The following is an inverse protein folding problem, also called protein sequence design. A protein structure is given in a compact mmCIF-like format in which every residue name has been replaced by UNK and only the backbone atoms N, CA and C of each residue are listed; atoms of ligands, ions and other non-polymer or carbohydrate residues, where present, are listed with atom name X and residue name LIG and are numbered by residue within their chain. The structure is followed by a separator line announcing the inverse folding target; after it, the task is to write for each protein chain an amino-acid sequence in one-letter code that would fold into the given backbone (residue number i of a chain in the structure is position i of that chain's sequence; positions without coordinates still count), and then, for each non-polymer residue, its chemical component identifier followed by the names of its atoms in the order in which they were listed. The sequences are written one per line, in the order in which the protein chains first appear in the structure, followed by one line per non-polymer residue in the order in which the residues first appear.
data_IF_098669418246
#
_entry.id   IF_098669418246
#
_cell.length_a   1.000
_cell.length_b   1.000
_cell.length_c   1.000
_cell.angle_alpha   90.00
_cell.angle_beta   90.00
_cell.angle_gamma   90.00
#
_symmetry.space_group_name_H-M   'P 1'
#
loop_
_entity.id
_entity.type
_entity.pdbx_description
1 polymer ?
#
# COMPACT_ATOMS: atom_id res chain seq x y z
N UNK A 1 -3.40 -0.38 4.85
CA UNK A 1 -3.42 0.78 5.77
C UNK A 1 -2.55 -0.05 7.49
N UNK A 2 -3.06 -0.36 8.02
CA UNK A 2 -2.24 -0.09 9.21
C UNK A 2 -0.60 -0.56 9.66
N UNK A 3 -0.26 -1.10 8.72
CA UNK A 3 1.28 -1.59 8.27
C UNK A 3 1.89 0.02 7.43
N UNK A 4 0.99 0.34 6.97
CA UNK A 4 1.58 1.43 6.25
C UNK A 4 1.81 3.08 6.93
N UNK A 5 0.84 3.07 7.79
CA UNK A 5 0.50 4.35 9.26
C UNK A 5 2.34 3.64 9.96
N UNK A 6 2.04 2.22 10.24
CA UNK A 6 3.34 1.66 10.89
C UNK A 6 4.37 2.41 10.65
N UNK A 7 4.64 1.85 9.26
CA UNK A 7 5.95 2.03 8.57
C UNK A 7 6.32 3.54 8.72
N UNK A 8 5.40 4.67 8.59
CA UNK A 8 5.49 6.37 8.37
C UNK A 8 6.26 6.53 9.77
N UNK A 9 5.07 6.04 10.74
CA UNK A 9 5.36 6.22 12.28
C UNK A 9 6.83 5.81 12.75
N UNK A 10 7.15 4.46 12.49
CA UNK A 10 8.52 4.25 12.51
C UNK A 10 9.46 5.13 12.21
N UNK A 11 9.49 5.75 11.05
CA UNK A 11 10.64 6.62 10.27
C UNK A 11 10.79 7.57 11.00
N UNK A 12 9.61 8.42 11.86
CA UNK A 12 9.81 9.44 12.12
C UNK A 12 9.84 9.62 14.52
N UNK A 13 9.51 8.48 14.16
CA UNK A 13 10.11 8.14 15.93
C UNK A 13 11.52 7.41 15.86
N UNK A 14 12.04 6.72 14.73
CA UNK A 14 13.30 6.17 15.11
C UNK A 14 14.74 6.64 14.30
N UNK A 15 15.16 7.64 14.84
CA UNK A 15 16.20 8.33 13.92
C UNK A 15 17.40 6.95 13.89
N UNK A 16 17.17 5.44 13.77
CA UNK A 16 18.37 5.06 13.57
C UNK A 16 17.53 3.64 12.59
N UNK A 17 16.30 3.97 12.08
CA UNK A 17 15.90 3.07 10.44
C UNK A 17 16.58 3.79 9.84
N UNK A 18 17.16 3.65 8.40
CA UNK A 18 17.27 4.22 7.52
C UNK A 18 16.11 4.93 6.93
N UNK A 19 16.60 6.15 6.23
CA UNK A 19 15.81 6.42 5.61
C UNK A 19 16.21 5.59 4.35
N UNK A 20 15.51 5.78 3.13
CA UNK A 20 15.56 4.95 1.81
C UNK A 20 14.81 3.21 1.79
N UNK A 21 14.16 3.16 2.97
CA UNK A 21 12.90 2.33 3.41
C UNK A 21 11.74 2.52 2.74
N UNK A 22 11.81 4.23 2.15
CA UNK A 22 10.96 4.31 1.16
C UNK A 22 11.00 4.33 -0.39
N UNK A 23 12.32 3.85 -0.69
CA UNK A 23 12.73 3.69 -1.99
C UNK A 23 11.63 2.97 -2.75
N UNK A 24 11.27 1.51 -1.96
CA UNK A 24 10.40 0.87 -2.74
C UNK A 24 9.43 1.44 -3.16
N UNK A 25 8.75 2.45 -2.27
CA UNK A 25 7.46 3.09 -2.17
C UNK A 25 8.04 4.23 -3.59
N UNK A 26 8.87 4.82 -3.77
CA UNK A 26 9.50 5.47 -4.79
C UNK A 26 9.06 4.78 -6.39
N UNK A 27 9.36 3.36 -6.28
CA UNK A 27 9.21 2.52 -7.39
C UNK A 27 7.52 2.63 -7.66
N UNK A 28 6.98 2.13 -6.41
CA UNK A 28 4.87 2.12 -7.19
C UNK A 28 4.23 2.76 -6.76
N UNK A 29 4.91 4.48 -6.67
CA UNK A 29 3.99 5.23 -6.01
C UNK A 29 4.35 6.72 -6.96
N UNK A 30 4.25 7.10 -8.28
CA UNK A 30 5.10 7.71 -8.64
C UNK A 30 4.71 9.35 -8.10
N UNK A 31 5.40 10.21 -8.01
CA UNK A 31 5.18 11.34 -6.96
C UNK A 31 4.86 11.22 -5.57
N UNK A 32 5.40 10.39 -4.84
CA UNK A 32 5.69 10.19 -3.34
C UNK A 32 6.83 11.02 -3.26
N UNK A 33 6.39 11.88 -2.63
CA UNK A 33 7.38 12.77 -1.96
C UNK A 33 7.73 12.36 -0.26
N UNK A 34 8.49 12.01 0.18
CA UNK A 34 8.58 11.35 1.28
C UNK A 34 8.01 12.05 2.49
N UNK A 35 7.88 13.96 2.49
CA UNK A 35 7.77 14.78 3.77
C UNK A 35 6.68 15.39 2.87
N UNK A 36 5.66 15.08 2.56
CA UNK A 36 4.00 16.04 2.14
C UNK A 36 3.22 15.35 2.54
N UNK A 37 2.07 16.22 3.36
CA UNK A 37 0.90 15.78 4.01
C UNK A 37 0.02 15.05 2.47
N UNK A 38 0.32 15.52 1.11
CA UNK A 38 -0.25 15.11 -0.39
C UNK A 38 0.25 13.97 -0.28
N UNK A 39 1.36 13.78 -0.53
CA UNK A 39 1.69 12.33 -0.73
C UNK A 39 1.09 10.87 0.31
N UNK A 40 1.05 11.36 1.81
CA UNK A 40 0.58 10.55 2.65
C UNK A 40 -1.07 10.42 2.29
N UNK A 41 -1.51 10.97 2.19
CA UNK A 41 -3.01 10.82 1.70
C UNK A 41 -2.85 9.67 0.22
N UNK A 42 -2.01 9.98 -0.63
CA UNK A 42 -1.50 9.84 -1.99
C UNK A 42 -1.29 7.92 -1.39
N UNK A 43 -0.57 7.83 -0.71
CA UNK A 43 -0.38 6.33 -0.40
C UNK A 43 -1.34 5.76 0.45
N UNK A 44 -1.87 6.47 1.24
CA UNK A 44 -3.04 5.76 1.84
C UNK A 44 -4.20 5.45 0.92
N UNK A 45 -4.48 6.44 0.19
CA UNK A 45 -5.56 6.06 -1.38
C UNK A 45 -5.03 4.53 -1.88
N UNK A 46 -3.97 4.56 -2.47
CA UNK A 46 -3.73 4.02 -3.60
C UNK A 46 -3.26 2.52 -2.95
N UNK A 47 -3.10 2.33 -1.33
CA UNK A 47 -2.93 1.42 -0.43
C UNK A 47 -4.30 0.56 -0.27
N UNK A 48 -5.89 1.42 -0.85
CA UNK A 48 -7.22 1.01 -0.82
C UNK A 48 -7.40 0.49 -2.01
N UNK A 49 -6.78 1.26 -3.01
CA UNK A 49 -6.71 0.67 -4.24
C UNK A 49 -6.41 -0.71 -5.04
N UNK A 50 -4.95 -0.99 -4.76
CA UNK A 50 -4.55 -2.25 -4.28
C UNK A 50 -5.30 -3.64 -4.22
N UNK A 51 -5.66 -3.05 -2.77
CA UNK A 51 -6.54 -4.20 -2.37
C UNK A 51 -7.47 -4.62 -2.81
N UNK A 52 -8.63 -3.61 -3.15
CA UNK A 52 -9.46 -3.41 -3.61
C UNK A 52 -9.52 -3.97 -5.39
N UNK A 53 -8.42 -3.57 -5.43
CA UNK A 53 -7.63 -4.25 -7.25
C UNK A 53 -7.73 -6.44 -7.11
N UNK A 54 -7.04 -6.36 -5.91
CA UNK A 54 -7.05 -8.07 -5.01
C UNK A 54 -7.98 -8.72 -5.24
N UNK A 55 -9.07 -8.08 -4.40
CA UNK A 55 -10.59 -8.60 -3.83
C UNK A 55 -10.89 -8.47 -5.51
N UNK A 56 -11.60 -7.83 -6.18
CA UNK A 56 -11.45 -7.81 -7.97
C UNK A 56 -11.08 -9.04 -8.69
N UNK A 57 -9.76 -8.88 -8.52
CA UNK A 57 -9.32 -10.53 -9.79
C UNK A 57 -9.63 -11.41 -8.69
N UNK A 58 -9.23 -11.42 -7.53
CA UNK A 58 -9.12 -12.83 -7.52
C UNK A 58 -10.63 -13.35 -6.53
N UNK A 59 -11.14 -12.55 -5.78
CA UNK A 59 -12.64 -13.40 -5.74
C UNK A 59 -13.33 -13.92 -7.32
N UNK A 60 -13.65 -13.41 -8.19
CA UNK A 60 -13.88 -13.68 -9.62
C UNK A 60 -13.11 -15.03 -9.93
N UNK A 61 -11.86 -15.12 -10.19
CA UNK A 61 -10.98 -16.16 -10.24
C UNK A 61 -11.17 -17.33 -9.33
N UNK A 62 -11.24 -17.55 -8.11
CA UNK A 62 -11.65 -18.08 -7.03
C UNK A 62 -12.83 -18.66 -6.92
N UNK A 63 -14.03 -17.98 -7.48
CA UNK A 63 -15.26 -18.42 -8.09
C UNK A 63 -15.01 -19.54 -9.28
N UNK A 64 -14.69 -18.92 -10.13
CA UNK A 64 -14.30 -20.06 -11.64
C UNK A 64 -13.24 -21.02 -10.98
N UNK A 65 -12.30 -21.12 -10.20
CA UNK A 65 -11.45 -22.68 -9.94
C UNK A 65 -12.39 -23.10 -9.07
N UNK A 66 -12.53 -22.51 -8.23
CA UNK A 66 -13.32 -23.70 -6.62
C UNK A 66 -15.15 -23.20 -6.67
N UNK A 67 -15.80 -22.26 -7.42
CA UNK A 67 -17.21 -22.02 -7.06
C UNK A 67 -17.96 -23.58 -7.60
N UNK A 68 -18.79 -23.40 -6.84
CA UNK A 68 -19.49 -24.50 -6.43
C UNK A 68 -20.57 -24.11 -7.98
N UNK A 69 -21.22 -25.24 -9.07
CA UNK A 69 -22.15 -24.84 -10.11
C UNK A 69 -23.46 -24.17 -9.31
N UNK A 70 -23.59 -23.36 -9.84
CA UNK A 70 -24.60 -22.14 -10.10
C UNK A 70 -25.57 -22.38 -11.17
#
# INVERSE_FOLDING_TARGET
MISYVLCILAGFVLPGIPSSAHLPWLQFFPGFVWLSWGSFFLGLAESVVYGWYTAVVFVPLWNYFHGVPK
#
